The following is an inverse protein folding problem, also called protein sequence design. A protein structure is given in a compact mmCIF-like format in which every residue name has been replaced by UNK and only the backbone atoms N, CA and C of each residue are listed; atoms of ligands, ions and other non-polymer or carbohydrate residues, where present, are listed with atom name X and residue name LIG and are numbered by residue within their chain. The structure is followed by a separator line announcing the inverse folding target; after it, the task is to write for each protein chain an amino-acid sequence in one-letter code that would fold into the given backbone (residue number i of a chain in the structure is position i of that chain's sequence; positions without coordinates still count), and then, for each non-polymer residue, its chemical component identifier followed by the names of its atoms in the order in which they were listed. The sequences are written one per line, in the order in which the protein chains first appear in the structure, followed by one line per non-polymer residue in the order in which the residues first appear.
data_IF_275514726266
#
_entry.id   IF_275514726266
#
_cell.length_a   1.000
_cell.length_b   1.000
_cell.length_c   1.000
_cell.angle_alpha   90.00
_cell.angle_beta   90.00
_cell.angle_gamma   90.00
#
_symmetry.space_group_name_H-M   'P 1'
#
loop_
_entity.id
_entity.type
_entity.pdbx_description
1 polymer ?
#
# COMPACT_ATOMS: atom_id res chain seq x y z
N UNK A 1 50.03 12.85 37.61
CA UNK A 1 51.06 12.52 36.06
C UNK A 1 50.74 11.37 36.07
N UNK A 2 49.14 10.73 35.06
CA UNK A 2 48.61 10.86 34.91
C UNK A 2 46.78 10.76 35.14
N UNK A 3 46.14 11.37 35.87
CA UNK A 3 44.55 10.52 35.66
C UNK A 3 44.38 11.15 34.59
N UNK A 4 43.62 10.66 33.64
CA UNK A 4 43.10 11.12 32.36
C UNK A 4 42.35 9.40 31.60
N UNK A 5 41.09 9.55 30.78
CA UNK A 5 40.55 8.65 30.45
C UNK A 5 39.88 7.75 30.99
N UNK A 6 38.77 7.51 31.40
CA UNK A 6 37.65 6.30 31.29
C UNK A 6 36.78 6.63 31.31
N UNK A 7 35.71 7.87 30.94
CA UNK A 7 34.52 8.40 30.73
C UNK A 7 34.40 9.06 29.16
N UNK A 8 34.19 7.83 28.86
CA UNK A 8 33.57 8.77 27.36
C UNK A 8 33.35 7.67 26.22
N UNK A 9 31.47 6.47 26.41
CA UNK A 9 31.36 5.41 25.81
C UNK A 9 29.69 5.39 25.99
N UNK A 10 29.00 6.26 26.80
CA UNK A 10 27.72 6.02 27.15
C UNK A 10 26.85 7.26 26.58
N UNK A 11 27.75 8.05 24.96
CA UNK A 11 26.66 8.90 24.98
C UNK A 11 26.41 8.67 22.90
N UNK A 12 26.51 6.90 22.48
CA UNK A 12 26.31 6.56 21.77
C UNK A 12 25.42 5.54 21.35
N UNK A 13 24.58 4.71 22.24
CA UNK A 13 23.44 4.21 22.55
C UNK A 13 22.09 4.75 22.53
N UNK A 14 21.99 6.01 21.93
CA UNK A 14 20.81 7.07 22.32
C UNK A 14 20.74 7.57 21.15
N UNK A 15 21.50 7.02 19.99
CA UNK A 15 20.94 7.38 18.50
C UNK A 15 19.64 6.10 18.08
N UNK A 16 18.59 6.91 18.36
CA UNK A 16 17.48 6.73 17.32
C UNK A 16 16.93 5.20 17.11
N UNK A 17 17.20 4.32 17.97
CA UNK A 17 16.00 3.00 17.99
C UNK A 17 14.97 3.79 18.19
N UNK A 18 13.61 3.68 17.30
CA UNK A 18 12.19 4.36 17.66
C UNK A 18 11.50 3.03 18.51
N UNK A 19 11.51 2.99 19.39
CA UNK A 19 11.04 2.38 20.05
C UNK A 19 9.36 2.35 20.28
N UNK A 20 8.57 1.33 19.84
CA UNK A 20 7.19 1.32 19.85
C UNK A 20 6.49 1.96 20.92
N UNK A 21 7.33 2.22 21.79
CA UNK A 21 6.73 2.80 23.45
C UNK A 21 6.90 4.30 23.15
N UNK A 22 8.17 4.84 22.47
CA UNK A 22 8.30 5.91 22.04
C UNK A 22 7.27 6.73 20.61
N UNK A 23 7.19 5.27 19.99
CA UNK A 23 6.06 5.71 18.97
C UNK A 23 4.46 5.89 18.74
N UNK A 24 4.12 5.07 20.33
CA UNK A 24 2.94 5.00 20.81
C UNK A 24 2.54 6.07 21.59
N UNK A 25 3.82 6.73 22.50
CA UNK A 25 3.90 8.26 22.97
C UNK A 25 3.60 9.42 22.07
N UNK A 26 3.79 9.58 20.55
CA UNK A 26 4.09 9.97 19.54
C UNK A 26 2.42 9.83 18.75
N UNK A 27 1.54 8.59 18.51
CA UNK A 27 0.48 8.51 18.27
C UNK A 27 -0.45 9.23 19.07
N UNK A 28 0.03 9.05 20.75
CA UNK A 28 -0.83 9.63 21.66
C UNK A 28 -0.97 10.93 21.76
N UNK A 29 0.32 11.87 21.08
CA UNK A 29 0.18 13.31 20.79
C UNK A 29 -0.17 13.98 19.27
N UNK A 30 -0.57 13.17 17.92
CA UNK A 30 -1.59 13.55 17.02
C UNK A 30 -2.44 14.49 17.40
N UNK A 31 -2.52 15.39 17.22
CA UNK A 31 -3.05 16.32 17.10
C UNK A 31 -4.62 15.78 16.24
N UNK A 32 -5.66 15.83 16.12
CA UNK A 32 -6.83 14.85 15.54
C UNK A 32 -7.48 16.61 14.40
N UNK A 33 -6.91 17.67 14.93
CA UNK A 33 -7.44 19.33 13.88
C UNK A 33 -5.86 18.97 13.27
N UNK A 34 -4.99 18.43 13.31
CA UNK A 34 -4.28 18.68 11.80
C UNK A 34 -4.05 17.66 11.25
N UNK A 35 -4.15 16.66 11.90
CA UNK A 35 -4.86 15.21 10.98
C UNK A 35 -6.26 15.65 10.49
N UNK A 36 -6.86 16.39 10.30
CA UNK A 36 -7.91 16.73 9.67
C UNK A 36 -7.39 17.36 8.39
N UNK A 37 -6.53 18.64 8.91
CA UNK A 37 -6.17 19.66 8.15
C UNK A 37 -5.58 19.04 6.32
N UNK A 38 -4.78 18.27 7.21
CA UNK A 38 -4.13 17.19 6.33
C UNK A 38 -5.32 16.75 5.60
N UNK A 39 -6.40 15.94 5.62
CA UNK A 39 -7.15 15.15 5.05
C UNK A 39 -8.13 15.68 4.19
N UNK A 40 -8.24 17.27 4.75
CA UNK A 40 -9.06 18.11 3.66
C UNK A 40 -8.36 18.26 2.92
N UNK A 41 -6.89 18.56 2.94
CA UNK A 41 -6.10 19.34 1.91
C UNK A 41 -5.63 17.78 0.42
N UNK A 42 -5.71 16.70 1.55
CA UNK A 42 -5.74 15.67 0.04
C UNK A 42 -6.84 15.32 -0.13
N UNK A 43 -8.37 15.80 0.40
CA UNK A 43 -9.59 15.59 -0.34
C UNK A 43 -10.00 13.80 -0.49
N UNK A 44 -10.89 13.60 0.36
CA UNK A 44 -11.56 12.18 0.15
C UNK A 44 -12.69 12.19 0.48
N UNK A 45 -13.82 11.16 -0.33
CA UNK A 45 -15.18 10.65 -0.46
C UNK A 45 -15.17 9.30 -0.81
N UNK A 46 -15.38 7.99 0.45
CA UNK A 46 -15.49 6.67 -0.09
C UNK A 46 -16.61 6.63 -0.68
N UNK A 47 -16.70 6.32 -2.26
CA UNK A 47 -17.92 5.42 -2.69
C UNK A 47 -18.68 4.59 -2.31
N UNK A 48 -18.12 3.78 -1.66
CA UNK A 48 -18.34 2.41 -1.41
C UNK A 48 -18.10 1.70 -2.30
N UNK A 49 -17.68 1.48 -3.71
CA UNK A 49 -17.50 1.13 -4.71
C UNK A 49 -16.73 -0.89 -4.45
N UNK A 50 -16.69 -1.11 -3.15
CA UNK A 50 -15.70 -2.19 -2.72
C UNK A 50 -14.14 -2.84 -3.07
N UNK A 51 -13.66 -1.83 -4.03
CA UNK A 51 -12.34 -1.93 -4.87
C UNK A 51 -11.41 -2.25 -3.78
N UNK A 52 -11.98 -1.78 -2.36
CA UNK A 52 -10.67 -2.11 -0.92
C UNK A 52 -10.56 -3.55 -0.88
N UNK A 53 -11.84 -4.37 -0.87
CA UNK A 53 -12.55 -5.30 -0.72
C UNK A 53 -11.62 -6.57 -1.53
N UNK A 54 -11.13 -6.45 -2.71
CA UNK A 54 -11.27 -7.63 -3.91
C UNK A 54 -9.25 -7.76 -3.99
N UNK A 55 -9.22 -8.83 -4.03
CA UNK A 55 -7.93 -9.25 -4.55
C UNK A 55 -6.77 -8.71 -5.49
N UNK A 56 -5.55 -8.26 -5.23
CA UNK A 56 -4.78 -7.64 -6.04
C UNK A 56 -4.20 -8.49 -7.18
N UNK A 57 -4.67 -7.98 -8.63
CA UNK A 57 -4.00 -8.58 -9.83
C UNK A 57 -2.56 -8.02 -9.72
N UNK A 58 -1.49 -8.86 -9.55
CA UNK A 58 -0.45 -8.12 -10.22
C UNK A 58 -0.47 -8.26 -11.26
N UNK A 59 -1.26 -7.10 -12.73
CA UNK A 59 -0.63 -6.77 -13.98
C UNK A 59 0.22 -6.62 -13.89
N UNK A 60 1.72 -7.62 -14.40
CA UNK A 60 2.90 -7.35 -14.69
C UNK A 60 3.24 -5.94 -14.99
N UNK A 61 4.17 -4.93 -14.87
CA UNK A 61 4.36 -3.69 -15.03
C UNK A 61 4.86 -4.25 -16.53
N UNK A 62 4.03 -4.48 -17.51
CA UNK A 62 4.67 -4.29 -18.88
C UNK A 62 4.85 -2.47 -19.19
N UNK A 63 5.98 -2.00 -18.73
CA UNK A 63 6.43 -0.98 -19.76
C UNK A 63 5.98 -0.96 -21.06
N UNK A 64 4.89 -0.01 -20.81
CA UNK A 64 4.35 0.01 -22.63
C UNK A 64 4.70 1.32 -23.40
N UNK A 65 6.05 1.12 -23.58
CA UNK A 65 6.25 2.43 -24.04
C UNK A 65 6.02 2.16 -25.61
N UNK A 66 4.85 2.66 -26.08
CA UNK A 66 4.10 2.92 -27.54
C UNK A 66 4.90 3.75 -28.29
N UNK A 67 5.99 3.17 -28.25
CA UNK A 67 6.76 3.83 -29.97
C UNK A 67 6.32 4.12 -30.90
N UNK A 68 5.07 5.17 -30.93
CA UNK A 68 4.82 5.70 -32.58
C UNK A 68 4.33 7.09 -32.30
N UNK A 69 5.01 7.92 -32.94
CA UNK A 69 4.98 7.91 -34.70
C UNK A 69 6.08 8.18 -35.35
N UNK A 70 6.41 7.88 -36.70
CA UNK A 70 7.42 7.29 -37.79
C UNK A 70 6.71 9.03 -38.32
N UNK A 71 7.53 10.17 -38.06
CA UNK A 71 7.12 10.76 -39.42
C UNK A 71 8.15 10.98 -40.54
N UNK A 72 7.85 10.52 -41.60
CA UNK A 72 8.23 10.42 -43.10
C UNK A 72 8.17 11.71 -43.48
N UNK A 73 9.35 12.50 -43.73
CA UNK A 73 9.35 13.11 -44.59
C UNK A 73 9.77 12.79 -46.39
N UNK A 74 8.71 13.71 -47.18
CA UNK A 74 8.59 14.01 -48.63
C UNK A 74 8.48 15.07 -48.47
N UNK A 75 9.21 15.87 -49.22
CA UNK A 75 9.47 17.18 -49.54
C UNK A 75 8.16 17.28 -50.84
N UNK A 76 8.52 19.03 -51.18
CA UNK A 76 8.11 19.24 -52.54
C UNK A 76 7.84 20.94 -51.86
N UNK A 77 8.34 22.07 -52.52
CA UNK A 77 8.54 23.30 -53.07
C UNK A 77 6.51 23.79 -53.06
N UNK A 78 5.90 24.84 -53.12
CA UNK A 78 6.29 25.82 -53.87
C UNK A 78 6.42 27.40 -53.69
N UNK A 79 6.52 28.46 -54.74
CA UNK A 79 6.92 29.59 -54.66
C UNK A 79 5.56 30.36 -54.70
N UNK A 80 5.46 31.91 -53.94
CA UNK A 80 4.85 33.02 -55.43
C UNK A 80 3.16 32.47 -55.29
N UNK A 81 2.43 33.59 -54.79
CA UNK A 81 2.48 34.80 -55.31
C UNK A 81 1.04 35.87 -54.77
N UNK A 82 1.52 37.05 -54.11
CA UNK A 82 0.14 38.04 -53.92
C UNK A 82 -0.71 38.00 -53.08
N UNK A 83 -1.38 39.40 -52.43
CA UNK A 83 -1.27 40.82 -52.63
C UNK A 83 -1.56 41.28 -51.37
N UNK A 84 -1.08 42.45 -51.15
CA UNK A 84 -1.46 43.80 -50.41
C UNK A 84 -2.36 44.22 -49.59
N UNK A 85 -2.58 44.28 -48.29
CA UNK A 85 -2.87 45.59 -47.65
C UNK A 85 -4.02 46.30 -47.19
N UNK A 86 -3.92 47.51 -46.39
CA UNK A 86 -3.35 47.46 -45.16
C UNK A 86 -4.47 47.90 -43.80
N UNK A 87 -3.85 48.18 -42.46
CA UNK A 87 -3.89 49.71 -42.09
C UNK A 87 -3.76 49.49 -40.65
N UNK A 88 -2.57 50.53 -40.07
CA UNK A 88 -2.45 51.31 -39.24
C UNK A 88 -2.09 50.16 -37.74
N UNK A 89 -1.58 51.03 -36.43
CA UNK A 89 -0.94 52.37 -36.22
C UNK A 89 0.12 52.12 -35.54
N UNK A 90 1.31 52.90 -35.93
CA UNK A 90 2.03 53.75 -34.67
C UNK A 90 2.56 53.61 -33.20
N UNK A 91 3.63 53.50 -33.03
CA UNK A 91 4.34 54.10 -31.82
C UNK A 91 4.95 53.30 -30.96
N UNK A 92 5.99 53.35 -30.39
CA UNK A 92 7.44 54.65 -30.40
C UNK A 92 8.49 54.51 -29.20
N UNK A 93 9.51 54.42 -29.42
CA UNK A 93 10.49 54.83 -28.79
C UNK A 93 10.85 53.69 -27.76
N UNK A 94 12.48 53.15 -27.61
CA UNK A 94 13.84 54.04 -27.59
C UNK A 94 14.60 53.02 -27.16
N UNK A 95 16.00 53.20 -27.70
CA UNK A 95 17.46 53.04 -27.21
C UNK A 95 17.42 52.71 -25.27
N UNK A 96 18.55 51.99 -25.19
CA UNK A 96 19.82 51.94 -25.31
C UNK A 96 20.81 50.57 -24.25
N UNK A 97 21.78 49.85 -24.70
CA UNK A 97 22.93 49.26 -24.03
C UNK A 97 23.06 47.85 -24.03
N UNK A 98 23.99 47.56 -24.85
CA UNK A 98 25.81 47.84 -24.71
C UNK A 98 26.14 46.80 -23.82
N UNK A 99 26.99 45.35 -23.93
CA UNK A 99 28.32 44.95 -23.99
C UNK A 99 28.23 44.55 -22.41
N UNK A 100 28.64 43.42 -22.14
CA UNK A 100 29.38 42.59 -22.75
C UNK A 100 29.93 41.23 -21.79
N UNK A 101 30.45 39.93 -22.39
CA UNK A 101 31.22 38.88 -22.09
C UNK A 101 31.06 38.48 -20.39
N UNK A 102 31.47 36.82 -20.65
CA UNK A 102 31.99 36.03 -21.20
C UNK A 102 32.40 34.70 -20.20
N UNK A 103 32.37 33.61 -20.80
CA UNK A 103 32.65 32.35 -20.87
C UNK A 103 32.00 31.36 -19.64
N UNK A 104 32.04 30.29 -19.67
CA UNK A 104 33.01 29.55 -20.44
C UNK A 104 32.48 27.61 -20.56
N UNK A 105 32.31 27.06 -21.23
CA UNK A 105 32.90 25.40 -21.23
C UNK A 105 31.76 24.21 -20.90
N UNK A 106 31.64 23.13 -21.52
CA UNK A 106 31.99 22.11 -22.92
C UNK A 106 31.38 21.24 -22.74
N UNK A 107 31.04 20.89 -24.12
CA UNK A 107 30.99 19.79 -24.81
C UNK A 107 31.38 19.14 -25.89
N UNK A 108 31.82 17.49 -25.33
CA UNK A 108 32.61 17.00 -26.11
C UNK A 108 32.09 16.78 -27.42
N UNK A 109 32.51 16.99 -28.45
CA UNK A 109 32.04 15.92 -29.68
C UNK A 109 32.39 14.58 -29.76
N UNK A 110 31.55 13.66 -30.51
CA UNK A 110 31.85 12.38 -30.42
C UNK A 110 32.66 12.51 -32.24
N UNK A 111 33.40 10.89 -31.80
CA UNK A 111 33.68 10.59 -33.28
C UNK A 111 33.18 9.08 -33.60
N UNK A 112 32.37 8.56 -34.05
CA UNK A 112 32.41 6.85 -34.78
C UNK A 112 33.38 6.96 -35.83
N UNK A 113 34.03 5.52 -35.68
CA UNK A 113 34.59 4.98 -36.55
C UNK A 113 34.12 3.45 -36.79
N UNK A 114 33.14 2.86 -37.73
CA UNK A 114 32.79 1.21 -38.16
C UNK A 114 34.52 1.30 -38.76
N UNK A 115 34.73 0.06 -38.50
CA UNK A 115 35.25 -1.20 -39.72
C UNK A 115 35.33 -2.73 -39.32
N UNK A 116 35.07 -3.15 -39.89
CA UNK A 116 34.84 -4.86 -40.13
C UNK A 116 36.06 -5.23 -39.92
N UNK A 117 35.33 -6.86 -38.77
CA UNK A 117 36.57 -7.95 -39.40
C UNK A 117 36.25 -9.27 -38.53
N UNK A 118 36.15 -10.24 -38.58
CA UNK A 118 36.57 -11.31 -38.26
C UNK A 118 36.00 -12.65 -37.40
N UNK A 119 36.38 -13.66 -38.13
CA UNK A 119 35.60 -15.19 -37.84
C UNK A 119 36.37 -15.27 -36.20
N UNK A 120 35.48 -16.12 -35.41
CA UNK A 120 34.89 -17.78 -35.73
C UNK A 120 34.17 -18.10 -34.33
N UNK A 121 33.04 -19.20 -34.54
CA UNK A 121 33.56 -20.43 -34.25
C UNK A 121 31.94 -21.28 -33.89
N UNK A 122 32.30 -22.16 -34.78
CA UNK A 122 30.70 -22.93 -35.31
C UNK A 122 30.49 -23.81 -33.67
N UNK A 123 29.07 -24.04 -34.22
CA UNK A 123 28.36 -25.61 -33.99
C UNK A 123 28.09 -25.78 -32.30
N UNK A 124 26.52 -25.89 -31.95
CA UNK A 124 25.89 -26.77 -32.19
C UNK A 124 24.53 -26.39 -31.61
N UNK A 125 23.84 -26.81 -32.99
CA UNK A 125 22.48 -26.89 -32.77
C UNK A 125 22.45 -28.71 -32.66
N UNK A 126 21.37 -28.95 -32.12
CA UNK A 126 20.48 -30.12 -32.30
C UNK A 126 20.20 -30.12 -30.76
N UNK A 127 18.85 -30.93 -29.80
CA UNK A 127 17.83 -31.04 -28.84
C UNK A 127 16.82 -30.50 -28.34
N UNK A 128 15.99 -30.47 -30.13
CA UNK A 128 14.80 -29.98 -29.82
C UNK A 128 13.86 -30.92 -29.90
N UNK A 129 13.46 -31.74 -28.71
CA UNK A 129 11.92 -32.88 -28.73
C UNK A 129 11.81 -32.61 -27.24
N UNK A 130 10.65 -32.44 -26.76
CA UNK A 130 9.57 -32.88 -25.68
C UNK A 130 9.97 -32.32 -24.21
N UNK A 131 9.27 -30.67 -23.94
CA UNK A 131 8.79 -31.03 -23.19
C UNK A 131 7.43 -29.81 -23.20
N UNK A 132 6.26 -29.84 -23.59
CA UNK A 132 5.02 -29.12 -23.40
C UNK A 132 4.88 -29.18 -21.68
N UNK A 133 4.66 -27.91 -21.43
CA UNK A 133 4.22 -27.23 -20.04
C UNK A 133 4.50 -26.01 -20.50
N UNK A 134 4.42 -25.32 -21.06
CA UNK A 134 4.05 -23.59 -20.60
C UNK A 134 3.18 -23.66 -19.60
N UNK A 135 3.11 -23.97 -18.17
CA UNK A 135 2.24 -23.39 -17.71
C UNK A 135 2.51 -21.65 -17.83
N UNK A 136 0.79 -21.54 -18.27
CA UNK A 136 0.27 -20.34 -18.55
C UNK A 136 0.72 -19.26 -16.75
N UNK A 137 1.81 -19.15 -16.25
CA UNK A 137 1.49 -18.51 -14.63
C UNK A 137 0.88 -17.93 -14.69
N UNK A 138 -0.75 -17.99 -14.02
CA UNK A 138 -1.71 -16.84 -14.06
C UNK A 138 -1.37 -15.93 -13.30
N UNK A 139 -1.45 -14.29 -13.30
CA UNK A 139 -0.93 -13.93 -12.54
C UNK A 139 -1.60 -14.16 -11.05
N UNK A 140 -0.20 -14.47 -10.20
CA UNK A 140 -0.69 -14.36 -8.91
C UNK A 140 -1.69 -13.55 -8.20
N UNK A 141 -2.48 -13.87 -8.13
CA UNK A 141 -3.97 -12.63 -7.50
C UNK A 141 -3.30 -12.48 -6.18
N UNK A 142 -2.88 -11.95 -5.74
CA UNK A 142 -2.59 -11.87 -4.33
C UNK A 142 -4.24 -11.70 -3.47
N UNK A 143 -4.52 -12.63 -2.40
CA UNK A 143 -5.65 -12.17 -2.07
C UNK A 143 -5.78 -10.74 -0.93
N UNK A 144 -7.24 -9.97 -1.39
CA UNK A 144 -7.21 -9.01 -0.08
C UNK A 144 -6.83 -9.62 1.48
N UNK A 145 -5.75 -8.55 1.63
CA UNK A 145 -5.15 -8.43 3.38
C UNK A 145 -5.30 -7.47 4.02
N UNK A 146 -5.63 -7.67 5.08
CA UNK A 146 -6.04 -6.23 5.60
C UNK A 146 -6.36 -6.96 7.35
N UNK A 147 -5.04 -6.45 8.21
CA UNK A 147 -5.17 -7.03 9.80
C UNK A 147 -6.38 -6.38 10.48
N UNK A 148 -6.45 -7.09 10.93
CA UNK A 148 -7.80 -7.65 11.91
C UNK A 148 -7.62 -7.98 13.21
N UNK A 149 -7.68 -6.86 14.49
CA UNK A 149 -7.46 -7.36 15.73
C UNK A 149 -8.41 -8.27 16.43
N UNK A 150 -7.93 -9.10 17.64
CA UNK A 150 -9.44 -9.97 17.84
C UNK A 150 -10.57 -9.24 18.69
N UNK A 151 -10.76 -8.51 19.91
CA UNK A 151 -11.52 -7.20 19.41
C UNK A 151 -12.70 -7.12 18.26
N UNK A 152 -11.80 -6.96 17.56
CA UNK A 152 -12.94 -6.18 15.65
C UNK A 152 -13.11 -7.49 15.51
N UNK A 153 -12.50 -8.75 15.32
CA UNK A 153 -12.65 -10.18 14.85
C UNK A 153 -14.28 -10.30 15.58
N UNK A 154 -14.43 -10.19 17.03
CA UNK A 154 -15.42 -10.73 17.79
C UNK A 154 -16.77 -9.38 17.60
N UNK A 155 -16.66 -8.40 17.36
CA UNK A 155 -17.36 -6.83 17.10
C UNK A 155 -17.90 -7.53 15.32
N UNK A 156 -17.08 -8.39 14.52
CA UNK A 156 -17.64 -8.28 13.27
C UNK A 156 -18.38 -9.54 13.22
N UNK A 157 -18.22 -10.77 14.27
CA UNK A 157 -19.10 -11.70 14.13
C UNK A 157 -20.18 -11.78 15.32
N UNK A 158 -20.68 -10.91 15.95
CA UNK A 158 -21.80 -9.82 16.60
C UNK A 158 -22.31 -9.29 15.30
N UNK A 159 -22.17 -8.52 14.79
CA UNK A 159 -22.13 -7.66 13.58
C UNK A 159 -22.82 -8.64 12.48
N UNK A 160 -22.54 -9.91 12.14
CA UNK A 160 -22.73 -10.75 11.39
C UNK A 160 -24.14 -11.15 11.70
N UNK A 161 -24.07 -12.31 13.01
CA UNK A 161 -25.23 -12.83 13.94
C UNK A 161 -26.21 -12.02 13.47
N UNK A 162 -25.96 -10.91 14.09
CA UNK A 162 -27.58 -9.64 14.08
C UNK A 162 -27.85 -9.39 13.02
N UNK A 163 -27.29 -9.52 11.78
CA UNK A 163 -27.87 -9.32 9.92
C UNK A 163 -28.35 -10.74 9.79
N UNK A 164 -28.09 -11.63 10.21
CA UNK A 164 -28.82 -13.12 9.99
C UNK A 164 -29.98 -13.45 10.60
N UNK A 165 -29.91 -12.14 11.89
CA UNK A 165 -31.01 -12.51 12.82
C UNK A 165 -32.34 -12.02 12.00
N UNK A 166 -32.05 -11.01 11.61
CA UNK A 166 -33.16 -10.17 10.98
C UNK A 166 -33.73 -10.48 9.41
N UNK A 167 -33.00 -11.55 8.70
CA UNK A 167 -33.01 -12.18 7.74
C UNK A 167 -33.94 -13.04 8.00
N UNK A 168 -33.90 -14.22 8.89
CA UNK A 168 -34.24 -15.55 9.17
C UNK A 168 -35.61 -15.73 10.27
N UNK A 169 -36.60 -16.22 9.78
CA UNK A 169 -37.45 -16.54 11.08
C UNK A 169 -37.61 -17.90 11.48
N UNK A 170 -36.20 -18.36 11.15
CA UNK A 170 -35.93 -20.10 12.03
C UNK A 170 -34.64 -19.73 12.68
N UNK A 171 -35.32 -20.40 14.48
CA UNK A 171 -34.21 -21.00 15.45
C UNK A 171 -33.13 -21.88 14.57
N UNK A 172 -32.40 -21.81 13.63
CA UNK A 172 -31.44 -22.34 13.54
C UNK A 172 -30.06 -21.29 13.29
N UNK A 173 -29.94 -20.62 14.38
CA UNK A 173 -28.90 -19.76 14.60
C UNK A 173 -27.59 -20.17 15.06
N UNK A 174 -26.29 -20.71 13.90
CA UNK A 174 -25.13 -20.87 14.33
C UNK A 174 -24.53 -19.76 14.52
N UNK A 175 -23.62 -19.43 15.70
CA UNK A 175 -23.42 -18.22 15.68
C UNK A 175 -21.96 -18.16 14.45
N UNK A 176 -21.76 -17.04 14.19
CA UNK A 176 -20.36 -16.63 13.47
C UNK A 176 -19.09 -17.21 14.02
N UNK A 177 -18.63 -18.67 13.25
CA UNK A 177 -17.38 -18.62 13.74
C UNK A 177 -15.87 -17.51 13.33
N UNK A 178 -14.97 -18.16 14.10
CA UNK A 178 -13.69 -17.05 13.72
C UNK A 178 -13.48 -17.19 12.74
N UNK A 179 -13.14 -18.73 12.00
CA UNK A 179 -13.02 -19.09 10.44
C UNK A 179 -13.58 -17.85 9.47
N UNK A 180 -15.20 -17.56 10.09
CA UNK A 180 -15.86 -16.80 8.81
C UNK A 180 -15.66 -15.66 9.01
N UNK A 181 -14.41 -14.99 9.85
CA UNK A 181 -14.25 -13.35 9.86
C UNK A 181 -12.96 -13.32 9.53
N UNK A 182 -11.94 -14.20 9.86
CA UNK A 182 -10.70 -13.84 10.15
C UNK A 182 -9.80 -15.40 9.93
N UNK A 183 -8.36 -15.24 9.09
CA UNK A 183 -7.73 -16.25 8.83
C UNK A 183 -5.79 -15.93 9.11
N UNK A 184 -5.21 -16.68 9.69
CA UNK A 184 -3.89 -16.54 10.06
C UNK A 184 -3.79 -15.64 9.06
N UNK A 185 -2.42 -14.77 9.69
CA UNK A 185 -1.73 -14.20 8.34
C UNK A 185 -0.56 -14.66 7.24
N UNK A 186 -0.46 -14.98 6.12
CA UNK A 186 0.08 -15.66 5.38
C UNK A 186 1.81 -15.41 5.48
N UNK A 187 2.42 -14.57 6.28
CA UNK A 187 3.45 -14.37 6.31
C UNK A 187 4.20 -15.89 7.70
N UNK A 188 5.41 -16.14 7.18
CA UNK A 188 5.63 -17.43 8.63
C UNK A 188 4.82 -18.59 7.69
N UNK A 189 4.27 -18.95 6.98
CA UNK A 189 3.31 -20.12 6.31
C UNK A 189 3.97 -20.53 5.68
N UNK A 190 4.30 -22.19 5.38
CA UNK A 190 4.60 -23.08 4.47
C UNK A 190 3.56 -23.56 3.28
N UNK A 191 3.53 -23.14 1.85
CA UNK A 191 2.68 -23.83 1.04
C UNK A 191 1.86 -25.01 1.15
N UNK A 192 2.14 -25.65 1.89
CA UNK A 192 1.50 -26.81 2.57
C UNK A 192 0.79 -26.62 3.32
N UNK A 193 0.95 -25.43 4.57
CA UNK A 193 0.01 -24.93 5.28
C UNK A 193 -0.74 -26.00 6.48
N UNK A 194 0.30 -26.81 6.57
CA UNK A 194 0.04 -27.72 7.97
C UNK A 194 0.63 -27.89 9.01
N UNK A 195 1.84 -26.59 9.01
CA UNK A 195 2.17 -26.09 10.35
C UNK A 195 2.99 -25.32 10.25
N UNK A 196 3.15 -24.41 10.85
CA UNK A 196 3.87 -22.94 11.43
C UNK A 196 3.34 -22.12 12.38
N UNK A 197 4.30 -21.14 11.90
CA UNK A 197 4.50 -19.92 13.32
C UNK A 197 3.75 -18.54 12.86
N UNK A 198 2.79 -17.70 12.85
CA UNK A 198 2.30 -16.74 11.81
C UNK A 198 2.15 -15.38 13.44
N UNK A 199 2.22 -14.17 12.66
CA UNK A 199 2.12 -13.31 13.78
C UNK A 199 0.65 -12.69 13.35
N UNK A 200 -0.36 -12.25 14.10
CA UNK A 200 -1.64 -11.82 13.73
C UNK A 200 -2.81 -12.10 12.98
N UNK A 201 -4.21 -11.47 12.68
CA UNK A 201 -4.69 -11.99 11.93
C UNK A 201 -5.19 -11.07 10.88
N UNK A 202 -5.64 -11.74 9.17
CA UNK A 202 -5.98 -10.71 8.42
C UNK A 202 -7.15 -10.97 8.57
N UNK A 203 -8.63 -10.32 7.56
CA UNK A 203 -9.82 -10.75 7.16
C UNK A 203 -9.47 -11.83 6.50
N UNK A 204 -10.75 -12.43 6.76
CA UNK A 204 -11.23 -14.00 6.36
C UNK A 204 -11.09 -13.88 4.34
N UNK A 205 -10.90 -14.22 3.30
CA UNK A 205 -10.99 -14.47 1.73
C UNK A 205 -12.05 -15.32 1.21
N UNK A 206 -12.33 -15.30 0.41
CA UNK A 206 -13.15 -16.02 -0.16
C UNK A 206 -12.56 -17.05 -1.27
N UNK A 207 -12.68 -18.11 -2.53
CA UNK A 207 -12.17 -18.50 -3.14
C UNK A 207 -11.55 -17.87 -4.31
N UNK A 208 -11.74 -16.72 -4.79
CA UNK A 208 -11.34 -15.80 -5.41
C UNK A 208 -10.09 -14.98 -4.46
N UNK A 209 -10.38 -14.98 -3.35
CA UNK A 209 -9.28 -14.17 -2.97
C UNK A 209 -9.94 -12.26 -2.61
N UNK A 210 -10.82 -12.22 -2.42
CA UNK A 210 -11.84 -11.04 -1.76
C UNK A 210 -12.04 -11.02 -0.81
N UNK A 211 -11.94 -10.35 -0.18
CA UNK A 211 -13.18 -10.32 1.71
C UNK A 211 -14.05 -10.98 1.28
N UNK A 212 -14.48 -12.01 2.49
CA UNK A 212 -15.52 -12.45 3.01
C UNK A 212 -16.74 -11.17 2.78
N UNK A 213 -16.40 -10.28 2.81
CA UNK A 213 -18.10 -9.37 3.42
C UNK A 213 -17.81 -8.61 2.09
N UNK A 214 -17.15 -8.85 1.00
CA UNK A 214 -17.23 -8.38 -0.56
C UNK A 214 -18.51 -9.24 -1.22
N UNK A 215 -19.77 -8.56 -1.54
CA UNK A 215 -20.27 -8.72 -2.59
C UNK A 215 -20.49 -7.55 -3.59
N UNK A 216 -20.93 -8.43 -4.74
CA UNK A 216 -21.04 -7.56 -5.75
C UNK A 216 -22.59 -8.13 -6.59
N UNK A 217 -23.18 -7.43 -6.99
CA UNK A 217 -24.62 -6.92 -7.66
C UNK A 217 -24.43 -6.11 -8.64
N UNK A 218 -24.77 -6.34 -9.39
CA UNK A 218 -25.22 -6.21 -10.79
C UNK A 218 -24.25 -5.44 -11.55
N UNK A 219 -22.87 -5.58 -11.40
CA UNK A 219 -21.67 -5.39 -11.18
C UNK A 219 -20.62 -4.03 -10.67
N UNK A 220 -21.45 -3.63 -9.76
CA UNK A 220 -21.21 -2.96 -8.62
C UNK A 220 -20.98 -3.57 -6.99
N UNK A 221 -19.52 -3.55 -6.59
CA UNK A 221 -19.12 -4.29 -5.66
C UNK A 221 -19.58 -2.80 -4.38
N UNK A 222 -19.56 -3.61 -2.83
CA UNK A 222 -19.68 -3.20 -2.01
C UNK A 222 -19.75 -4.40 -0.50
N UNK A 223 -18.70 -3.46 0.31
CA UNK A 223 -18.81 -4.39 1.66
C UNK A 223 -19.68 -4.53 2.44
N UNK A 224 -20.51 -5.77 2.33
CA UNK A 224 -21.59 -5.87 3.89
C UNK A 224 -21.36 -5.19 5.21
N UNK A 225 -20.09 -5.32 5.61
CA UNK A 225 -19.43 -4.88 6.90
C UNK A 225 -19.28 -3.42 6.96
N UNK A 226 -19.78 -2.40 5.52
CA UNK A 226 -19.63 -1.49 6.04
C UNK A 226 -19.48 -0.36 7.22
N UNK A 227 -20.77 -0.51 7.73
CA UNK A 227 -20.93 0.38 9.31
C UNK A 227 -20.37 -0.49 10.32
N UNK A 228 -19.77 -1.77 10.49
CA UNK A 228 -18.89 -2.20 11.37
C UNK A 228 -17.58 -2.23 11.01
N UNK A 229 -16.78 -1.63 9.95
CA UNK A 229 -15.42 -1.84 9.52
C UNK A 229 -14.20 -1.74 10.45
N UNK A 230 -13.44 -2.93 10.44
CA UNK A 230 -12.50 -3.04 11.24
C UNK A 230 -11.60 -1.52 11.24
N UNK A 231 -10.44 -1.11 12.20
CA UNK A 231 -10.51 0.70 12.40
C UNK A 231 -9.22 0.16 10.53
N UNK A 232 -8.51 -0.88 10.43
CA UNK A 232 -7.81 -0.71 8.61
C UNK A 232 -8.51 -0.04 8.12
N UNK A 233 -9.86 -0.72 7.61
CA UNK A 233 -10.73 -0.53 6.86
C UNK A 233 -11.80 0.94 6.59
N UNK A 234 -11.69 1.11 8.15
CA UNK A 234 -12.62 2.56 8.41
C UNK A 234 -11.55 3.78 7.82
N UNK A 235 -10.22 3.71 8.18
CA UNK A 235 -9.69 4.82 7.76
C UNK A 235 -8.12 4.62 6.69
N UNK A 236 -9.06 3.76 5.65
CA UNK A 236 -8.68 3.45 4.52
C UNK A 236 -9.27 4.58 3.41
N UNK A 237 -8.36 5.42 2.87
CA UNK A 237 -7.37 5.11 2.46
C UNK A 237 -5.53 5.73 3.29
N UNK A 238 -6.44 6.01 4.32
CA UNK A 238 -4.98 6.94 4.97
C UNK A 238 -4.39 5.86 5.79
N UNK A 239 -3.21 6.47 5.97
CA UNK A 239 -2.23 5.76 7.35
C UNK A 239 -1.28 6.53 7.64
N UNK A 240 -0.78 7.09 8.73
CA UNK A 240 0.01 8.14 9.95
C UNK A 240 1.65 7.36 9.70
N UNK A 241 2.58 8.70 9.39
CA UNK A 241 3.90 8.50 9.08
C UNK A 241 4.15 8.35 10.55
N UNK A 242 4.33 7.36 11.34
CA UNK A 242 5.10 7.50 12.78
C UNK A 242 6.91 6.76 12.34
N UNK A 243 7.76 7.40 12.73
CA UNK A 243 9.28 7.28 11.76
C UNK A 243 9.34 5.60 11.83
N UNK A 244 9.20 4.49 12.01
CA UNK A 244 10.02 3.56 12.85
C UNK A 244 9.86 2.11 11.91
N UNK A 245 8.66 1.91 10.99
CA UNK A 245 8.23 0.49 10.46
C UNK A 245 7.62 0.66 8.79
N UNK A 246 7.62 -0.26 8.42
CA UNK A 246 7.22 -0.40 6.74
C UNK A 246 5.94 -0.07 6.58
N UNK A 247 5.27 0.71 5.55
CA UNK A 247 3.78 1.03 5.46
C UNK A 247 3.28 -0.58 5.05
N UNK A 248 2.06 -0.48 5.60
CA UNK A 248 1.26 -1.90 5.73
C UNK A 248 0.69 -2.03 4.33
N UNK A 249 0.35 -0.84 3.62
CA UNK A 249 -0.70 -0.45 2.98
C UNK A 249 0.10 -0.12 1.23
N UNK A 250 1.68 -0.54 0.99
CA UNK A 250 2.48 0.06 0.02
C UNK A 250 2.91 1.61 -0.61
N UNK A 251 3.39 1.68 -1.41
CA UNK A 251 3.46 2.94 -1.31
C UNK A 251 2.80 4.21 -1.73
N UNK A 252 2.85 5.47 -0.68
CA UNK A 252 1.55 6.53 -0.71
C UNK A 252 1.68 7.12 -1.77
N UNK A 253 -0.04 7.17 -2.38
CA UNK A 253 0.52 8.11 -3.93
C UNK A 253 -0.15 9.63 -3.85
N UNK A 254 -0.77 10.01 -2.44
CA UNK A 254 -0.40 11.32 -1.86
C UNK A 254 0.16 11.55 -0.32
N UNK A 255 0.81 12.78 -0.05
CA UNK A 255 1.00 12.74 1.41
C UNK A 255 0.67 14.49 2.08
N UNK A 256 0.45 14.54 3.19
CA UNK A 256 0.30 15.52 3.98
C UNK A 256 0.77 15.83 4.92
N UNK A 257 1.63 16.46 5.50
CA UNK A 257 2.10 16.31 7.22
C UNK A 257 2.90 14.87 7.33
N UNK A 258 1.93 14.25 8.48
CA UNK A 258 1.93 12.78 8.76
C UNK A 258 1.06 11.94 8.08
N UNK A 259 -0.10 12.61 7.43
CA UNK A 259 -1.01 11.75 6.93
C UNK A 259 -0.16 11.28 5.05
N UNK A 260 -0.44 9.98 5.36
CA UNK A 260 -0.31 9.01 4.00
C UNK A 260 -1.60 8.73 2.98
N UNK A 261 -1.82 9.18 2.11
CA UNK A 261 -2.70 8.35 1.37
C UNK A 261 -2.40 7.16 0.21
N UNK A 262 -3.13 6.00 0.11
CA UNK A 262 -2.69 4.65 -0.82
C UNK A 262 -3.77 5.09 -1.63
N UNK A 263 -3.85 4.55 -2.55
CA UNK A 263 -4.34 4.26 -4.03
C UNK A 263 -6.08 3.80 -3.82
N UNK A 264 -6.48 4.93 -4.10
CA UNK A 264 -8.40 5.06 -3.91
C UNK A 264 -8.78 5.86 -5.10
N UNK A 265 -9.82 5.28 -5.43
CA UNK A 265 -10.88 6.01 -6.28
C UNK A 265 -11.31 7.43 -5.79
N UNK A 266 -11.55 7.54 -4.28
CA UNK A 266 -12.19 8.29 -3.74
C UNK A 266 -10.92 9.50 -3.53
N UNK A 267 -10.29 9.45 -3.62
CA UNK A 267 -9.24 10.46 -3.08
C UNK A 267 -9.40 11.73 -4.11
N UNK A 268 -9.19 12.67 -3.63
CA UNK A 268 -8.80 14.04 -4.77
C UNK A 268 -10.40 14.70 -4.50
N UNK A 269 -11.73 13.87 -3.65
CA UNK A 269 -12.74 14.28 -4.07
C UNK A 269 -13.01 15.85 -2.53
N UNK A 270 -14.06 16.34 -2.54
CA UNK A 270 -14.43 17.05 -1.18
C UNK A 270 -14.62 16.81 -0.25
N UNK A 271 -14.04 16.97 0.80
CA UNK A 271 -14.38 16.36 2.12
C UNK A 271 -14.79 17.61 3.19
N UNK A 272 -16.35 17.51 3.93
CA UNK A 272 -16.64 18.46 4.61
C UNK A 272 -15.48 18.74 5.92
N UNK A 273 -15.00 19.73 6.69
CA UNK A 273 -14.57 19.35 7.91
C UNK A 273 -14.72 18.35 9.38
N UNK A 274 -16.54 18.22 9.33
CA UNK A 274 -16.45 17.71 10.15
C UNK A 274 -16.46 15.85 10.10
N UNK A 275 -16.30 15.94 9.06
CA UNK A 275 -15.50 14.52 8.37
C UNK A 275 -14.76 14.35 7.98
N UNK A 276 -13.93 15.03 7.88
CA UNK A 276 -12.40 14.74 8.18
C UNK A 276 -11.73 15.03 9.58
N UNK A 277 -12.95 15.33 10.32
CA UNK A 277 -12.42 15.49 12.02
C UNK A 277 -12.89 13.95 12.29
N UNK A 278 -13.83 13.41 12.20
CA UNK A 278 -14.46 12.27 11.92
C UNK A 278 -13.25 10.93 11.92
N UNK A 279 -12.79 10.91 10.80
CA UNK A 279 -11.97 10.26 10.09
C UNK A 279 -10.67 10.65 10.65
N UNK A 280 -9.97 12.03 11.10
CA UNK A 280 -8.96 12.01 11.78
C UNK A 280 -8.58 11.19 13.09
N UNK A 281 -10.10 11.26 13.94
CA UNK A 281 -10.16 10.79 15.17
C UNK A 281 -10.07 9.48 14.53
N UNK A 282 -10.48 9.05 13.77
CA UNK A 282 -10.12 7.53 13.80
C UNK A 282 -9.20 6.77 13.28
N UNK A 283 -8.22 7.46 12.36
CA UNK A 283 -7.24 7.04 12.05
C UNK A 283 -6.28 7.84 13.13
N UNK A 284 -6.67 8.24 14.18
CA UNK A 284 -5.57 8.48 15.46
C UNK A 284 -5.35 6.64 16.34
N UNK A 285 -7.21 6.82 16.32
CA UNK A 285 -7.14 5.45 16.99
C UNK A 285 -6.56 4.58 16.21
N UNK A 286 -6.85 4.41 15.12
CA UNK A 286 -6.33 3.08 14.89
C UNK A 286 -4.96 2.89 14.58
N UNK A 287 -3.53 4.42 14.73
CA UNK A 287 -2.57 4.66 14.86
C UNK A 287 -2.21 3.79 16.17
N UNK A 288 -2.31 4.40 17.30
CA UNK A 288 -2.44 3.93 18.87
C UNK A 288 -2.67 2.16 19.29
N UNK A 289 -4.15 1.93 18.46
CA UNK A 289 -4.29 0.58 18.42
C UNK A 289 -3.00 -0.22 18.03
N UNK A 290 -2.40 0.07 16.83
CA UNK A 290 -1.84 -1.03 16.23
C UNK A 290 -0.51 -1.01 16.71
N UNK A 291 -0.22 0.20 17.68
CA UNK A 291 0.98 0.08 18.50
C UNK A 291 1.25 -0.65 19.98
N UNK A 292 -0.38 -0.41 20.47
CA UNK A 292 -0.87 -1.49 21.87
C UNK A 292 -1.02 -2.58 21.60
N UNK A 293 -1.26 -3.19 20.36
CA UNK A 293 -1.35 -4.42 19.91
C UNK A 293 -0.19 -4.79 19.55
N UNK A 294 0.87 -4.51 18.38
CA UNK A 294 2.82 -4.91 18.67
C UNK A 294 3.11 -4.85 20.03
N UNK A 295 2.87 -3.81 20.83
CA UNK A 295 3.49 -3.52 22.50
C UNK A 295 3.26 -5.38 22.96
N UNK A 296 1.44 -5.69 23.11
CA UNK A 296 0.87 -6.40 23.86
C UNK A 296 1.48 -8.02 22.86
N UNK A 297 1.52 -7.60 21.85
CA UNK A 297 2.43 -9.15 21.10
C UNK A 297 3.10 -9.21 21.54
N UNK A 298 4.49 -8.31 21.27
CA UNK A 298 5.80 -8.39 22.06
C UNK A 298 6.19 -9.07 23.47
N UNK A 299 5.15 -8.08 24.10
CA UNK A 299 5.17 -8.69 25.61
C UNK A 299 5.00 -10.12 26.28
N UNK A 300 3.53 -10.81 25.46
CA UNK A 300 2.96 -11.75 25.79
C UNK A 300 3.86 -12.64 24.66
N UNK A 301 5.06 -12.57 23.85
CA UNK A 301 5.34 -13.85 22.65
C UNK A 301 6.10 -14.22 23.83
N UNK A 302 5.74 -16.18 23.45
CA UNK A 302 6.88 -16.90 23.89
C UNK A 302 6.82 -18.01 22.48
N UNK A 303 7.62 -18.03 22.47
CA UNK A 303 8.07 -18.85 21.48
C UNK A 303 7.08 -20.53 21.54
N UNK A 304 6.46 -21.05 20.23
CA UNK A 304 5.83 -22.00 20.76
C UNK A 304 7.07 -23.29 20.67
N UNK A 305 6.43 -24.12 21.84
CA UNK A 305 7.44 -25.33 21.83
C UNK A 305 6.85 -25.92 20.77
N UNK A 306 7.01 -27.41 20.62
CA UNK A 306 6.79 -28.19 19.55
C UNK A 306 4.84 -28.51 19.02
N UNK A 307 4.74 -27.85 18.58
CA UNK A 307 3.26 -27.96 18.19
C UNK A 307 2.68 -28.43 17.22
N UNK A 308 1.62 -29.35 17.20
CA UNK A 308 1.02 -29.52 15.86
C UNK A 308 -0.17 -28.38 15.28
N UNK A 309 0.56 -28.46 13.87
CA UNK A 309 -0.54 -27.43 13.43
C UNK A 309 0.20 -25.68 13.09
N UNK A 310 -0.72 -25.62 12.90
CA UNK A 310 -0.57 -23.77 12.62
C UNK A 310 -0.68 -22.83 14.17
N UNK A 311 0.05 -22.16 14.56
CA UNK A 311 0.28 -21.21 15.94
C UNK A 311 0.10 -19.85 15.07
N UNK A 312 -0.90 -19.29 15.72
CA UNK A 312 -1.23 -17.64 15.56
C UNK A 312 -0.77 -16.87 17.08
N UNK A 313 0.27 -16.26 17.02
CA UNK A 313 0.39 -14.97 18.35
C UNK A 313 -0.01 -13.94 17.82
N UNK A 314 -1.34 -13.38 18.73
CA UNK A 314 -1.54 -12.21 18.61
C UNK A 314 -1.35 -11.30 20.13
N UNK A 315 -1.93 -9.90 20.19
CA UNK A 315 -1.81 -9.34 21.81
C UNK A 315 -2.70 -10.33 22.70
N UNK A 316 -3.26 -11.22 22.95
CA UNK A 316 -4.18 -12.13 23.85
C UNK A 316 -3.02 -13.20 23.47
N UNK A 317 -2.15 -13.82 23.01
CA UNK A 317 -1.08 -14.86 22.95
C UNK A 317 -1.57 -15.73 22.09
N UNK A 318 -1.10 -17.16 22.34
CA UNK A 318 -0.70 -18.32 21.25
C UNK A 318 -2.14 -18.54 21.12
N UNK A 319 -2.83 -18.79 19.76
CA UNK A 319 -4.11 -19.35 19.25
C UNK A 319 -3.75 -20.44 18.36
N UNK A 320 -4.93 -21.20 18.42
CA UNK A 320 -5.17 -22.43 16.76
C UNK A 320 -5.92 -21.20 15.53
N UNK A 321 -5.90 -21.58 14.35
CA UNK A 321 -6.79 -21.36 13.09
C UNK A 321 -7.68 -21.00 13.58
N UNK A 322 -8.97 -21.64 14.58
CA UNK A 322 -9.97 -21.24 14.76
C UNK A 322 -9.95 -20.13 15.94
N UNK A 323 -9.24 -19.10 16.20
CA UNK A 323 -9.02 -18.24 17.14
C UNK A 323 -9.21 -18.43 18.85
N UNK A 324 -9.01 -20.57 18.37
CA UNK A 324 -9.31 -20.82 20.36
C UNK A 324 -7.82 -20.60 21.17
N UNK A 325 -7.64 -20.46 22.46
CA UNK A 325 -6.14 -20.41 22.89
C UNK A 325 -5.56 -21.66 23.05
N UNK A 326 -4.52 -21.47 22.89
CA UNK A 326 -3.34 -22.64 23.07
C UNK A 326 -3.08 -22.30 24.72
N UNK A 327 -3.25 -24.02 25.08
CA UNK A 327 -3.17 -23.58 26.59
C UNK A 327 -2.14 -23.60 26.80
N UNK A 328 -1.22 -23.45 28.02
CA UNK A 328 -0.10 -23.17 28.68
C UNK A 328 0.48 -25.01 29.07
N UNK A 329 1.07 -25.56 27.84
CA UNK A 329 1.45 -26.84 28.36
C UNK A 329 2.53 -27.00 29.09
#
# INVERSE_FOLDING_TARGET
MKDTEMTDLSDGETGEMQTLEAELARAKSLSVESLADAIESIGFECTRCGACCTAHHEEESKNQTTDADTHHKSGSEPAQTTDNTPIESNGSETETHTATATTESSRIGHDAKIDAHDRTQTAHNLDKENRADAATQSPTTEPHTATIFPDEVRELQTAVDEMKNERTDTNTQSSTEWRDVARPMPYGLDNDNTTGTTFEWALQTDACGNCVFYEETDGIGSCQAHDNRPLICATYPFSVALGGTSQPMGEAVDEAGMVRAHECEGLGREITRDRAEELAATLRTRAIRELEEAISLRDTYEPPGSTDGIVVHDSEGAKRPDGTPIDDQ
#
